data_IF_246358805195
#
_entry.id   IF_246358805195
#
_cell.length_a   1.000
_cell.length_b   1.000
_cell.length_c   1.000
_cell.angle_alpha   90.00
_cell.angle_beta   90.00
_cell.angle_gamma   90.00
#
_symmetry.space_group_name_H-M   'P 1'
#
loop_
_entity.id
_entity.type
_entity.pdbx_description
1 polymer ?
#
# COMPACT_ATOMS: atom_id res chain seq x y z
N UNK A 1 -5.65 -8.73 20.74
CA UNK A 1 -4.47 -8.75 19.30
C UNK A 1 -4.05 -9.60 19.19
N UNK A 2 -4.24 -10.79 18.51
CA UNK A 2 -3.64 -11.77 18.26
C UNK A 2 -1.76 -11.33 17.53
N UNK A 3 -1.18 -11.93 18.03
CA UNK A 3 0.77 -11.76 17.91
C UNK A 3 0.30 -12.38 16.20
N UNK A 4 -0.08 -11.73 15.22
CA UNK A 4 0.59 -12.67 13.85
C UNK A 4 2.01 -12.47 14.05
N UNK A 5 2.34 -13.61 13.76
CA UNK A 5 3.86 -14.39 13.80
C UNK A 5 4.13 -13.86 12.17
N UNK A 6 5.29 -13.00 12.00
CA UNK A 6 6.05 -12.44 10.70
C UNK A 6 6.04 -13.41 9.92
N UNK A 7 5.86 -13.51 8.53
CA UNK A 7 5.97 -13.87 7.20
C UNK A 7 6.55 -13.46 6.26
N UNK A 8 7.08 -14.07 5.62
CA UNK A 8 8.34 -13.17 4.21
C UNK A 8 6.77 -13.77 2.82
N UNK A 9 6.29 -12.70 2.25
CA UNK A 9 5.51 -12.18 1.37
C UNK A 9 5.98 -11.89 0.24
N UNK A 10 6.20 -12.84 -0.79
CA UNK A 10 6.72 -12.32 -2.19
C UNK A 10 5.78 -11.70 -2.98
N UNK A 11 6.06 -10.49 -3.84
CA UNK A 11 5.40 -10.23 -4.60
C UNK A 11 5.95 -9.93 -6.40
N UNK A 12 5.38 -9.62 -7.29
CA UNK A 12 6.26 -9.32 -8.67
C UNK A 12 5.67 -8.31 -9.02
N UNK A 13 6.31 -7.90 -10.03
CA UNK A 13 5.85 -6.36 -10.50
C UNK A 13 6.51 -5.89 -12.14
N UNK A 14 5.63 -6.46 -12.67
CA UNK A 14 5.55 -6.49 -13.84
C UNK A 14 6.11 -5.11 -14.66
N UNK A 15 5.54 -4.00 -13.97
CA UNK A 15 6.00 -2.85 -14.00
C UNK A 15 5.85 -2.12 -12.85
N UNK A 16 6.77 -1.04 -12.50
CA UNK A 16 7.48 -0.50 -11.21
C UNK A 16 6.30 0.08 -10.16
N UNK A 17 5.00 -0.07 -10.87
CA UNK A 17 3.99 1.00 -10.21
C UNK A 17 3.00 -0.32 -10.63
N UNK A 18 2.99 -1.73 -10.33
CA UNK A 18 2.40 -2.43 -10.45
C UNK A 18 2.54 -3.83 -9.88
N UNK A 19 2.12 -4.04 -8.21
CA UNK A 19 2.33 -5.26 -7.54
C UNK A 19 1.55 -6.33 -7.36
N UNK A 20 1.71 -7.28 -7.48
CA UNK A 20 1.02 -8.50 -7.48
C UNK A 20 1.48 -9.67 -6.73
N UNK A 21 0.66 -10.59 -5.72
CA UNK A 21 1.03 -11.25 -4.69
C UNK A 21 1.36 -12.53 -5.40
N UNK A 22 2.49 -12.87 -5.00
CA UNK A 22 2.85 -14.53 -5.35
C UNK A 22 2.67 -15.58 -4.58
N UNK A 23 3.50 -15.16 -2.93
CA UNK A 23 3.44 -16.45 -1.78
C UNK A 23 3.66 -15.53 -0.63
N UNK A 24 3.47 -16.61 0.39
CA UNK A 24 3.93 -15.90 1.49
C UNK A 24 4.52 -17.21 2.32
N UNK A 25 5.64 -16.90 3.26
CA UNK A 25 6.42 -18.20 3.63
C UNK A 25 6.28 -17.75 4.93
N UNK A 26 6.23 -18.88 6.04
CA UNK A 26 5.77 -18.68 7.35
C UNK A 26 7.15 -18.70 8.19
N UNK A 27 8.47 -19.81 7.23
CA UNK A 27 9.71 -20.17 7.62
C UNK A 27 10.50 -20.39 6.98
N UNK A 28 11.73 -20.17 7.48
CA UNK A 28 13.00 -19.84 6.60
C UNK A 28 12.63 -21.21 5.51
N UNK A 29 12.61 -22.49 6.19
CA UNK A 29 12.20 -23.83 5.66
C UNK A 29 11.66 -23.52 4.27
N UNK A 30 10.82 -23.10 4.45
CA UNK A 30 9.49 -23.03 3.26
C UNK A 30 10.63 -21.73 2.24
N UNK A 31 11.16 -21.00 2.42
CA UNK A 31 12.06 -19.72 1.57
C UNK A 31 13.27 -20.71 0.53
N UNK A 32 13.34 -21.95 1.67
CA UNK A 32 14.85 -22.23 1.35
C UNK A 32 13.96 -23.63 0.10
N UNK A 33 13.21 -23.72 0.24
CA UNK A 33 11.77 -24.80 -0.07
C UNK A 33 11.58 -23.83 -1.89
N UNK A 34 11.47 -23.20 -1.60
CA UNK A 34 10.93 -22.41 -3.27
C UNK A 34 12.11 -22.60 -4.04
N UNK A 35 13.32 -22.31 -3.75
CA UNK A 35 15.07 -22.07 -4.36
C UNK A 35 15.09 -23.41 -4.76
N UNK A 36 14.97 -24.56 -3.92
CA UNK A 36 15.36 -25.83 -4.10
C UNK A 36 14.15 -26.33 -5.29
N UNK A 37 12.95 -26.14 -5.27
CA UNK A 37 12.61 -26.45 -6.51
C UNK A 37 12.24 -25.92 -8.02
N UNK A 38 12.98 -24.45 -7.69
CA UNK A 38 13.02 -23.92 -9.07
C UNK A 38 14.91 -24.49 -9.62
N UNK A 39 15.55 -25.27 -8.90
CA UNK A 39 16.53 -25.96 -9.31
C UNK A 39 16.01 -27.04 -10.33
N UNK A 40 15.25 -27.72 -9.41
CA UNK A 40 14.70 -28.55 -10.19
C UNK A 40 13.79 -28.56 -11.09
N UNK A 41 13.03 -27.37 -11.44
CA UNK A 41 12.29 -27.05 -12.81
C UNK A 41 12.70 -26.94 -13.96
N UNK A 42 14.45 -26.02 -13.34
CA UNK A 42 15.47 -26.15 -14.75
C UNK A 42 15.63 -27.45 -15.79
N UNK A 43 15.34 -28.49 -15.36
CA UNK A 43 15.79 -29.49 -15.53
C UNK A 43 14.90 -30.44 -15.74
N UNK A 44 13.22 -30.43 -15.51
CA UNK A 44 12.37 -31.18 -15.59
C UNK A 44 11.76 -30.35 -16.94
N UNK A 45 11.65 -30.23 -18.04
CA UNK A 45 11.04 -30.27 -19.44
C UNK A 45 9.70 -30.66 -18.52
N UNK A 46 8.52 -29.72 -18.37
CA UNK A 46 6.85 -30.32 -18.14
C UNK A 46 7.19 -31.18 -16.91
N UNK A 47 6.09 -29.79 -16.02
CA UNK A 47 5.37 -30.21 -15.22
C UNK A 47 4.53 -28.60 -14.93
N UNK A 48 3.04 -28.67 -15.20
CA UNK A 48 2.57 -27.69 -15.18
C UNK A 48 1.52 -27.35 -14.18
N UNK A 49 2.08 -28.00 -12.96
CA UNK A 49 2.03 -27.50 -11.99
C UNK A 49 3.33 -26.15 -11.35
N UNK A 50 3.53 -24.93 -12.23
CA UNK A 50 4.21 -23.77 -11.58
C UNK A 50 3.65 -23.41 -10.67
N UNK A 51 4.85 -23.74 -9.23
CA UNK A 51 4.88 -22.53 -8.16
C UNK A 51 4.99 -21.52 -8.45
N UNK A 52 5.27 -20.62 -7.67
CA UNK A 52 5.95 -18.93 -8.06
C UNK A 52 7.11 -19.29 -8.40
N UNK A 53 7.61 -18.69 -9.47
CA UNK A 53 8.65 -18.57 -10.02
C UNK A 53 9.42 -17.10 -9.52
N UNK A 54 10.19 -17.37 -8.63
CA UNK A 54 11.46 -16.32 -8.20
C UNK A 54 12.57 -16.12 -8.57
N UNK A 55 12.96 -16.72 -9.85
CA UNK A 55 14.28 -16.69 -10.52
C UNK A 55 14.41 -15.68 -11.28
N UNK A 56 15.89 -14.58 -10.56
CA UNK A 56 15.74 -13.56 -11.45
C UNK A 56 16.12 -13.87 -13.07
N UNK A 57 16.27 -14.67 -13.31
CA UNK A 57 16.25 -15.06 -14.91
C UNK A 57 15.40 -14.92 -15.74
N UNK A 58 14.27 -15.23 -14.96
CA UNK A 58 12.83 -15.30 -15.69
C UNK A 58 12.43 -14.36 -15.82
N UNK A 59 13.22 -12.63 -14.82
CA UNK A 59 11.97 -11.14 -15.30
C UNK A 59 12.50 -11.00 -16.16
N UNK A 60 11.60 -10.42 -17.06
CA UNK A 60 11.59 -9.45 -18.23
C UNK A 60 12.38 -8.38 -18.02
N UNK A 61 12.63 -7.65 -18.75
CA UNK A 61 13.28 -6.19 -18.87
C UNK A 61 12.01 -5.07 -18.31
N UNK A 62 13.15 -4.62 -17.01
CA UNK A 62 12.48 -3.84 -16.33
C UNK A 62 11.47 -4.44 -15.14
N UNK A 63 11.04 -5.74 -15.09
CA UNK A 63 10.73 -6.19 -13.86
C UNK A 63 11.24 -6.44 -12.84
N UNK A 64 10.60 -6.82 -11.48
CA UNK A 64 10.99 -6.72 -10.21
C UNK A 64 10.43 -7.77 -9.57
N UNK A 65 10.88 -8.94 -8.61
CA UNK A 65 10.50 -9.56 -7.09
C UNK A 65 10.84 -8.80 -6.24
N UNK A 66 9.94 -8.84 -5.43
CA UNK A 66 10.50 -8.53 -4.13
C UNK A 66 9.67 -9.31 -2.82
N UNK A 67 10.64 -9.50 -1.97
CA UNK A 67 10.23 -10.10 -0.56
C UNK A 67 10.17 -8.87 0.89
N UNK A 68 8.71 -9.37 1.15
CA UNK A 68 8.58 -8.02 2.25
C UNK A 68 8.31 -8.30 3.36
N UNK A 69 8.28 -8.35 4.77
CA UNK A 69 8.10 -9.16 6.15
C UNK A 69 5.80 -8.46 5.79
N UNK A 70 5.09 -9.61 6.33
CA UNK A 70 3.91 -9.30 6.03
C UNK A 70 3.20 -7.94 6.88
N UNK A 71 3.91 -7.70 7.55
CA UNK A 71 3.68 -6.41 8.56
C UNK A 71 4.55 -5.27 8.06
N UNK A 72 5.05 -5.77 7.02
CA UNK A 72 5.99 -3.96 6.58
C UNK A 72 4.74 -3.06 6.31
N UNK A 73 5.23 -1.69 6.42
CA UNK A 73 4.57 -0.86 6.52
C UNK A 73 5.37 0.32 5.92
N UNK A 74 5.20 1.28 4.73
CA UNK A 74 6.03 2.02 4.41
C UNK A 74 5.91 3.20 4.99
N UNK A 75 6.77 3.81 5.73
CA UNK A 75 6.85 5.48 6.06
C UNK A 75 7.99 6.24 5.77
N UNK A 76 8.23 7.21 6.19
CA UNK A 76 9.13 8.82 6.10
C UNK A 76 10.42 7.86 6.59
N UNK A 77 10.61 7.00 7.03
CA UNK A 77 11.85 6.59 7.67
C UNK A 77 12.25 4.49 6.61
N UNK A 78 10.99 4.52 5.75
CA UNK A 78 11.76 3.10 4.98
C UNK A 78 12.69 3.64 3.71
N UNK A 79 13.97 3.22 3.66
CA UNK A 79 14.96 3.34 2.81
C UNK A 79 15.28 1.72 2.11
N UNK A 80 16.18 1.59 1.05
CA UNK A 80 16.73 0.88 0.13
C UNK A 80 18.16 1.21 0.09
N UNK A 81 18.88 0.07 0.17
CA UNK A 81 20.51 -0.32 -0.45
C UNK A 81 20.72 -0.87 -1.28
N UNK A 82 20.78 -0.66 -2.56
CA UNK A 82 21.29 -1.00 -4.18
C UNK A 82 22.52 -1.15 -4.26
N UNK A 83 22.75 -2.83 -4.68
CA UNK A 83 23.61 -2.89 -5.27
C UNK A 83 23.41 -3.00 -7.22
N UNK A 84 24.10 -2.40 -7.92
CA UNK A 84 23.79 -1.90 -9.20
C UNK A 84 24.76 -2.69 -10.23
N UNK A 85 24.23 -3.28 -11.33
CA UNK A 85 25.64 -4.14 -12.26
C UNK A 85 25.97 -5.21 -11.95
N UNK A 86 25.74 -6.06 -11.25
CA UNK A 86 25.58 -7.72 -11.26
C UNK A 86 24.61 -8.49 -12.16
N UNK A 87 26.03 -9.06 -12.97
CA UNK A 87 25.68 -9.93 -14.05
C UNK A 87 24.77 -11.00 -13.89
N UNK A 88 23.96 -11.83 -15.15
CA UNK A 88 23.29 -12.94 -14.70
C UNK A 88 24.16 -14.09 -14.05
N UNK A 89 25.18 -14.63 -13.84
CA UNK A 89 25.75 -15.15 -13.05
C UNK A 89 26.04 -15.57 -11.61
N UNK A 90 26.31 -14.14 -11.83
CA UNK A 90 26.23 -13.25 -9.99
C UNK A 90 25.17 -13.13 -9.50
N UNK A 91 23.71 -12.70 -10.16
CA UNK A 91 22.28 -12.21 -9.45
C UNK A 91 21.84 -13.45 -9.21
N UNK A 92 21.96 -14.55 -9.62
CA UNK A 92 21.13 -15.48 -8.94
C UNK A 92 21.63 -16.34 -7.94
N UNK A 93 23.29 -16.10 -7.29
CA UNK A 93 23.86 -16.57 -5.99
C UNK A 93 23.49 -15.32 -4.79
N UNK A 94 23.78 -14.12 -5.45
CA UNK A 94 23.73 -13.15 -4.77
C UNK A 94 21.58 -13.11 -4.30
N UNK A 95 20.77 -13.12 -5.35
CA UNK A 95 19.78 -12.76 -4.88
C UNK A 95 18.98 -14.36 -3.97
N UNK A 96 19.53 -15.19 -3.77
CA UNK A 96 19.16 -16.11 -2.89
C UNK A 96 19.82 -16.10 -1.88
N UNK A 97 21.38 -15.47 -1.38
CA UNK A 97 21.72 -15.40 -0.55
C UNK A 97 20.76 -13.91 0.05
N UNK A 98 20.68 -13.26 -0.82
CA UNK A 98 19.95 -11.63 -0.16
C UNK A 98 18.89 -12.05 0.31
N UNK A 99 17.66 -13.02 0.11
CA UNK A 99 16.41 -13.40 0.32
C UNK A 99 16.54 -14.35 1.50
N UNK A 100 17.24 -15.54 1.53
CA UNK A 100 18.01 -15.99 2.80
C UNK A 100 17.86 -14.87 4.32
N UNK A 101 19.19 -14.15 3.78
CA UNK A 101 19.83 -13.07 4.92
C UNK A 101 18.02 -11.96 5.12
N UNK A 102 17.33 -11.71 4.34
CA UNK A 102 16.07 -10.33 4.78
C UNK A 102 15.18 -11.74 5.54
N UNK A 103 15.34 -12.65 4.97
CA UNK A 103 13.91 -13.69 5.50
C UNK A 103 14.41 -14.37 7.08
N UNK A 104 15.77 -14.76 7.47
CA UNK A 104 16.20 -14.48 8.53
C UNK A 104 16.19 -13.39 9.57
N UNK A 105 16.32 -12.01 9.03
CA UNK A 105 16.23 -10.65 10.10
C UNK A 105 14.35 -10.66 10.26
N UNK A 106 13.53 -10.90 9.22
CA UNK A 106 12.20 -11.38 8.80
C UNK A 106 11.64 -12.10 9.99
N UNK A 107 11.86 -13.53 10.39
CA UNK A 107 11.13 -13.88 10.63
C UNK A 107 12.06 -14.34 12.47
N UNK A 108 13.62 -14.51 12.32
CA UNK A 108 14.08 -14.58 13.82
C UNK A 108 13.80 -12.90 14.56
N UNK A 109 13.01 -12.18 14.07
CA UNK A 109 12.73 -10.67 14.37
C UNK A 109 11.71 -11.06 16.44
N UNK A 110 11.32 -11.99 16.44
CA UNK A 110 10.74 -12.72 17.84
C UNK A 110 11.54 -11.80 18.95
N UNK A 111 12.80 -11.46 19.01
CA UNK A 111 13.28 -12.14 20.63
C UNK A 111 13.87 -10.12 20.23
N UNK A 112 13.30 -9.24 19.35
CA UNK A 112 14.07 -7.80 19.99
C UNK A 112 12.67 -6.99 20.54
N UNK A 113 12.72 -6.80 21.56
CA UNK A 113 12.07 -5.18 22.38
C UNK A 113 11.30 -4.84 21.45
N UNK A 114 9.94 -4.77 22.13
CA UNK A 114 8.74 -3.87 21.20
C UNK A 114 9.25 -2.37 21.20
N UNK A 115 10.30 -1.58 21.88
CA UNK A 115 10.73 -0.71 21.45
C UNK A 115 11.90 -0.45 20.61
N UNK A 116 11.94 -1.31 19.54
CA UNK A 116 12.96 -0.93 19.02
C UNK A 116 12.59 -1.90 17.45
N UNK A 117 12.11 -1.04 16.51
CA UNK A 117 11.91 -1.33 15.49
C UNK A 117 12.78 -2.45 14.43
N UNK A 118 12.90 -3.10 13.26
CA UNK A 118 12.71 -3.94 12.50
C UNK A 118 13.99 -3.31 11.66
N UNK A 119 15.34 -3.11 11.67
CA UNK A 119 16.36 -2.27 10.59
C UNK A 119 15.93 -3.14 9.28
N UNK A 120 15.70 -4.33 9.05
CA UNK A 120 15.56 -5.14 7.52
C UNK A 120 13.77 -5.39 7.08
N UNK A 121 13.27 -4.71 6.20
CA UNK A 121 12.00 -5.01 6.04
C UNK A 121 11.65 -5.97 5.01
N UNK A 122 12.89 -6.28 3.91
CA UNK A 122 12.40 -7.10 2.27
C UNK A 122 13.71 -7.01 1.92
N UNK A 123 13.83 -7.17 0.59
CA UNK A 123 14.35 -6.94 -0.43
C UNK A 123 14.25 -7.14 -1.78
N UNK A 124 14.19 -6.52 -3.01
CA UNK A 124 14.09 -6.62 -4.24
C UNK A 124 15.00 -6.91 -4.86
N UNK A 125 15.18 -7.18 -6.11
CA UNK A 125 15.80 -7.27 -7.58
C UNK A 125 14.81 -6.62 -8.88
N UNK A 126 15.28 -5.99 -9.49
CA UNK A 126 15.18 -5.27 -10.87
C UNK A 126 16.34 -6.30 -11.83
N UNK A 127 15.19 -6.27 -12.95
CA UNK A 127 16.33 -6.30 -14.47
C UNK A 127 16.29 -5.20 -15.46
N UNK A 128 17.52 -4.68 -15.16
CA UNK A 128 17.91 -3.29 -15.54
C UNK A 128 18.17 -3.39 -16.96
N UNK A 129 19.13 -4.39 -17.46
CA UNK A 129 19.41 -4.33 -19.28
C UNK A 129 19.15 -6.33 -19.57
N UNK A 130 19.69 -6.25 -20.79
CA UNK A 130 19.37 -8.06 -20.87
C UNK A 130 20.17 -8.58 -19.74
N UNK A 131 21.53 -8.53 -19.45
CA UNK A 131 22.33 -8.90 -18.42
C UNK A 131 22.89 -7.94 -17.18
N UNK A 132 22.23 -6.90 -16.75
CA UNK A 132 22.01 -6.29 -15.87
C UNK A 132 21.14 -6.19 -14.72
N UNK A 133 21.48 -6.96 -13.44
CA UNK A 133 20.84 -6.73 -12.40
C UNK A 133 21.07 -5.70 -11.01
N UNK A 134 19.91 -5.47 -10.27
CA UNK A 134 19.99 -4.52 -9.51
C UNK A 134 19.25 -5.31 -8.08
N UNK A 135 19.88 -5.68 -7.25
CA UNK A 135 19.47 -6.32 -6.00
C UNK A 135 19.55 -4.96 -4.65
N UNK A 136 18.26 -4.71 -4.26
CA UNK A 136 18.42 -3.95 -3.08
C UNK A 136 17.95 -4.37 -2.04
N UNK A 137 18.40 -4.24 -0.55
CA UNK A 137 17.95 -4.38 1.01
C UNK A 137 16.59 -3.65 0.75
N UNK A 138 15.27 -3.49 1.54
CA UNK A 138 15.00 -2.51 2.46
C UNK A 138 15.09 -2.64 3.80
N UNK A 139 15.49 -1.50 4.28
CA UNK A 139 15.30 -1.10 5.57
C UNK A 139 14.16 0.01 5.96
N UNK A 140 14.28 0.16 7.06
CA UNK A 140 13.30 0.88 8.18
C UNK A 140 14.25 1.62 9.25
N UNK A 141 14.41 2.78 9.40
CA UNK A 141 15.07 3.72 10.45
C UNK A 141 15.99 4.98 9.57
N UNK A 142 16.89 5.01 10.79
CA UNK A 142 18.01 6.54 10.45
C UNK A 142 19.56 5.54 10.01
N UNK A 143 20.05 6.21 9.48
CA UNK A 143 21.79 5.61 9.20
C UNK A 143 22.27 5.96 10.82
N UNK A 144 21.59 6.45 11.64
CA UNK A 144 22.29 6.68 13.01
C UNK A 144 22.03 5.24 13.75
N UNK A 145 21.39 4.34 13.03
CA UNK A 145 21.13 3.07 14.04
C UNK A 145 22.11 2.08 13.38
N UNK A 146 23.02 1.50 14.14
CA UNK A 146 24.00 0.49 14.47
C UNK A 146 23.73 -0.62 13.70
N UNK A 147 22.27 -1.15 13.90
CA UNK A 147 22.30 -2.56 13.80
C UNK A 147 21.37 -2.23 12.33
N UNK A 148 21.23 -1.32 11.85
CA UNK A 148 21.01 -0.88 10.65
C UNK A 148 21.99 -0.89 9.66
N UNK A 149 23.08 -0.32 10.27
CA UNK A 149 24.73 -0.28 9.43
C UNK A 149 25.45 -1.61 9.40
N UNK A 150 25.26 -2.56 10.59
CA UNK A 150 25.69 -4.09 10.06
C UNK A 150 24.77 -4.31 9.37
N UNK A 151 23.55 -4.48 9.11
CA UNK A 151 22.99 -5.30 7.97
C UNK A 151 23.29 -4.95 7.00
N UNK A 152 23.36 -3.77 6.98
CA UNK A 152 24.12 -2.48 5.48
C UNK A 152 25.14 -3.68 5.14
N UNK A 153 25.95 -3.70 6.08
CA UNK A 153 27.31 -3.97 5.83
C UNK A 153 27.55 -5.61 5.32
N UNK A 154 26.39 -6.36 6.15
CA UNK A 154 26.79 -7.91 6.17
C UNK A 154 25.85 -8.59 4.56
N UNK A 155 24.69 -7.56 4.10
CA UNK A 155 23.85 -7.54 2.60
C UNK A 155 25.28 -7.36 1.51
N UNK A 156 25.50 -6.47 1.92
CA UNK A 156 26.89 -6.09 0.50
C UNK A 156 27.96 -6.95 0.61
N UNK A 157 28.61 -7.75 2.00
CA UNK A 157 29.54 -8.32 1.83
C UNK A 157 30.85 -7.70 1.14
N UNK A 158 31.27 -8.78 -0.36
CA UNK A 158 32.84 -8.33 -0.65
C UNK A 158 32.06 -6.77 -2.02
N UNK A 159 30.74 -6.35 -2.19
CA UNK A 159 30.31 -5.44 -3.40
C UNK A 159 30.28 -4.25 -2.63
N UNK A 160 30.11 -3.29 -3.41
CA UNK A 160 30.33 -2.05 -3.20
C UNK A 160 28.50 -1.30 -3.47
N UNK A 161 27.92 -0.75 -2.78
CA UNK A 161 26.38 -0.39 -2.24
C UNK A 161 26.60 0.85 -3.48
N UNK A 162 25.94 0.83 -4.82
CA UNK A 162 25.80 2.15 -5.64
C UNK A 162 24.81 2.87 -5.04
N UNK A 163 23.90 2.80 -4.48
CA UNK A 163 23.05 3.62 -3.40
C UNK A 163 22.96 3.54 -2.19
N UNK A 164 22.86 4.25 -1.78
CA UNK A 164 22.97 4.02 0.46
C UNK A 164 21.63 5.10 0.46
N UNK A 165 20.65 4.30 1.36
CA UNK A 165 19.81 5.15 2.08
C UNK A 165 19.03 6.14 0.99
N UNK A 166 18.64 5.47 -0.28
CA UNK A 166 17.71 5.59 -1.22
C UNK A 166 16.34 5.46 -1.12
N UNK A 167 15.27 6.37 -1.66
CA UNK A 167 14.01 5.59 -1.91
C UNK A 167 13.45 4.87 -2.39
N UNK A 168 12.92 3.45 -2.18
CA UNK A 168 12.25 2.55 -3.04
C UNK A 168 12.19 2.65 -3.94
N UNK A 169 12.88 2.12 -5.63
CA UNK A 169 11.96 2.52 -6.32
C UNK A 169 10.36 1.72 -7.06
N UNK A 170 10.12 0.79 -6.07
CA UNK A 170 9.10 -0.41 -6.44
C UNK A 170 7.78 1.11 -5.85
N UNK A 171 6.83 0.96 -6.39
CA UNK A 171 5.54 1.45 -6.38
C UNK A 171 5.86 3.08 -6.06
N UNK A 172 6.98 3.87 -6.57
CA UNK A 172 7.23 4.53 -5.98
C UNK A 172 6.17 6.03 -6.03
N UNK A 173 5.67 6.26 -7.52
CA UNK A 173 4.47 6.62 -7.86
C UNK A 173 3.36 7.11 -7.21
N UNK A 174 3.08 6.38 -6.41
CA UNK A 174 1.44 5.78 -5.34
C UNK A 174 2.40 7.09 -4.41
N UNK A 175 3.65 7.46 -3.75
CA UNK A 175 3.95 7.15 -2.30
C UNK A 175 3.98 9.63 -2.29
N UNK A 176 2.99 9.63 -3.40
CA UNK A 176 2.93 11.38 -3.75
C UNK A 176 0.92 11.36 -3.28
N UNK A 177 0.74 10.27 -2.84
CA UNK A 177 -0.61 10.29 -2.70
C UNK A 177 -0.90 11.56 -1.33
N UNK A 178 -1.83 11.98 -1.39
CA UNK A 178 -2.07 12.77 -0.15
C UNK A 178 -3.45 12.81 -0.09
N UNK A 179 -3.82 13.10 1.52
CA UNK A 179 -5.60 12.91 1.86
C UNK A 179 -5.71 14.37 2.43
N UNK A 180 -6.16 15.13 2.03
CA UNK A 180 -7.01 16.44 2.45
C UNK A 180 -8.68 16.65 2.99
N UNK A 181 -8.75 16.74 4.13
CA UNK A 181 -10.30 16.50 4.36
C UNK A 181 -10.95 17.91 4.93
N UNK A 182 -12.57 18.08 4.23
CA UNK A 182 -13.24 18.89 4.77
C UNK A 182 -14.65 19.24 4.92
N UNK A 183 -15.25 19.89 5.87
CA UNK A 183 -16.30 19.97 6.35
C UNK A 183 -16.99 21.28 5.42
N UNK A 184 -18.58 20.68 4.97
CA UNK A 184 -19.50 21.94 4.66
C UNK A 184 -19.73 22.92 5.85
N UNK A 185 -19.32 24.40 5.85
CA UNK A 185 -19.81 25.18 7.24
C UNK A 185 -20.97 25.00 7.04
N UNK A 186 -22.01 24.69 8.51
CA UNK A 186 -23.31 25.27 8.77
C UNK A 186 -23.48 26.01 10.02
N UNK A 187 -24.39 26.72 10.02
CA UNK A 187 -25.16 27.17 11.61
C UNK A 187 -25.90 26.66 12.23
N UNK A 188 -26.12 25.24 11.71
CA UNK A 188 -26.80 24.70 12.37
C UNK A 188 -25.92 23.71 13.45
N UNK A 189 -26.30 23.59 14.78
CA UNK A 189 -25.62 22.38 15.63
C UNK A 189 -25.92 21.29 15.29
N UNK A 190 -24.65 20.50 15.30
CA UNK A 190 -24.96 18.87 14.90
C UNK A 190 -25.30 18.44 16.08
N UNK A 191 -27.05 17.54 15.81
CA UNK A 191 -28.00 16.65 16.99
C UNK A 191 -27.79 15.23 16.74
N UNK A 192 -27.92 14.91 17.70
CA UNK A 192 -28.17 13.30 17.61
C UNK A 192 -29.60 12.58 16.76
N UNK A 193 -29.01 11.80 15.58
CA UNK A 193 -29.79 11.10 14.82
C UNK A 193 -30.28 12.48 13.19
N UNK A 194 -29.62 13.17 13.66
CA UNK A 194 -29.29 14.52 12.44
C UNK A 194 -28.35 13.98 11.37
N UNK A 195 -28.84 13.99 10.15
CA UNK A 195 -27.86 14.67 9.15
C UNK A 195 -26.98 15.55 9.55
N UNK A 196 -25.51 15.43 9.81
CA UNK A 196 -24.58 16.41 9.99
C UNK A 196 -23.69 17.11 8.52
N UNK A 197 -23.24 18.07 8.78
CA UNK A 197 -22.56 18.52 7.32
C UNK A 197 -21.78 17.60 6.52
N UNK A 198 -22.20 17.62 5.52
CA UNK A 198 -21.41 16.62 4.36
C UNK A 198 -20.03 17.04 4.40
N UNK A 199 -19.55 16.09 4.64
CA UNK A 199 -17.77 15.67 4.70
C UNK A 199 -17.22 15.38 3.08
N UNK A 200 -16.23 16.19 2.71
CA UNK A 200 -16.16 15.87 1.87
C UNK A 200 -14.06 15.44 2.00
N UNK A 201 -13.80 14.07 1.33
CA UNK A 201 -12.72 13.44 1.33
C UNK A 201 -11.75 13.69 0.08
N UNK A 202 -10.50 14.48 -0.09
CA UNK A 202 -10.02 14.44 -1.37
C UNK A 202 -8.58 13.70 -1.17
N UNK A 203 -8.85 13.03 -1.98
CA UNK A 203 -7.25 12.58 -2.33
C UNK A 203 -6.54 13.39 -3.31
N UNK A 204 -5.53 13.73 -3.45
CA UNK A 204 -4.93 14.27 -4.56
C UNK A 204 -3.36 13.84 -4.57
N UNK A 205 -2.88 13.22 -5.91
CA UNK A 205 -1.32 12.66 -6.19
C UNK A 205 -1.16 13.47 -7.41
N UNK A 206 -0.03 13.49 -7.36
CA UNK A 206 0.89 14.30 -8.10
C UNK A 206 1.56 13.23 -9.43
N UNK A 207 1.12 13.57 -10.51
CA UNK A 207 1.80 12.73 -11.74
C UNK A 207 2.51 13.35 -12.56
N UNK A 208 4.09 12.75 -13.27
CA UNK A 208 5.04 13.26 -13.55
C UNK A 208 4.05 12.75 -15.79
N UNK A 209 3.61 11.75 -15.63
CA UNK A 209 3.01 11.23 -16.88
C UNK A 209 1.45 11.15 -17.43
N UNK A 210 0.88 10.93 -18.02
CA UNK A 210 -0.21 11.11 -18.80
C UNK A 210 -0.99 9.53 -18.96
N UNK A 211 -0.12 8.79 -17.45
CA UNK A 211 -0.84 6.97 -17.64
C UNK A 211 -2.73 7.19 -17.13
N UNK A 212 -3.07 6.15 -17.92
CA UNK A 212 -4.27 6.06 -18.11
C UNK A 212 -5.40 6.45 -17.28
N UNK A 213 -6.31 7.19 -17.25
CA UNK A 213 -7.52 7.98 -16.87
C UNK A 213 -8.49 8.04 -15.54
N UNK A 214 -8.00 6.39 -15.20
CA UNK A 214 -9.27 6.00 -14.51
C UNK A 214 -9.01 5.57 -13.03
N UNK A 215 -8.13 5.25 -12.49
CA UNK A 215 -7.84 4.45 -10.96
C UNK A 215 -6.31 5.57 -10.79
N UNK A 216 -6.66 5.78 -9.08
CA UNK A 216 -5.95 5.93 -8.11
C UNK A 216 -5.89 4.47 -7.47
N UNK A 217 -4.18 4.15 -8.63
CA UNK A 217 -3.80 2.65 -8.60
C UNK A 217 -3.26 2.50 -7.05
N UNK A 218 -2.94 1.37 -5.80
CA UNK A 218 -2.54 1.17 -4.53
C UNK A 218 -3.50 1.47 -3.28
N UNK A 219 -4.80 2.05 -3.92
CA UNK A 219 -6.01 2.30 -2.50
C UNK A 219 -6.65 1.41 -3.12
N UNK A 220 -7.95 1.56 -2.02
CA UNK A 220 -9.34 0.49 -2.71
C UNK A 220 -10.45 1.21 -2.41
N UNK A 221 -10.34 1.83 -0.88
CA UNK A 221 -11.61 2.54 -0.20
C UNK A 221 -11.39 3.77 0.80
N UNK A 222 -12.32 4.45 1.03
CA UNK A 222 -12.33 5.57 1.99
C UNK A 222 -13.16 5.10 3.09
N UNK A 223 -12.52 4.92 4.22
CA UNK A 223 -13.25 4.57 5.36
C UNK A 223 -13.57 6.18 6.51
N UNK A 224 -14.47 6.38 6.81
CA UNK A 224 -14.95 7.36 7.29
C UNK A 224 -15.61 7.17 8.59
N UNK A 225 -15.39 7.76 10.13
CA UNK A 225 -15.78 7.03 11.29
C UNK A 225 -15.96 7.78 12.74
N UNK A 226 -16.54 7.83 13.63
CA UNK A 226 -15.68 8.14 14.60
C UNK A 226 -14.74 8.01 15.71
N UNK A 227 -13.79 8.95 16.20
CA UNK A 227 -12.52 8.24 16.83
C UNK A 227 -12.64 8.65 18.56
N UNK A 228 -13.97 9.48 18.96
CA UNK A 228 -14.29 9.22 20.18
C UNK A 228 -15.92 9.66 20.09
N UNK A 229 -17.20 10.09 21.46
CA UNK A 229 -16.19 8.22 22.71
C UNK A 229 -16.76 7.16 22.14
N UNK A 230 -15.70 6.52 22.70
CA UNK A 230 -15.59 4.59 22.22
C UNK A 230 -16.94 4.17 22.22
N UNK A 231 -18.07 4.82 22.49
CA UNK A 231 -19.52 4.15 22.82
C UNK A 231 -20.02 4.70 21.92
N UNK A 232 -19.63 6.18 21.07
CA UNK A 232 -20.82 6.54 19.80
C UNK A 232 -20.50 5.64 18.63
N UNK A 233 -21.04 5.92 17.88
CA UNK A 233 -21.17 5.31 16.61
C UNK A 233 -21.82 6.22 15.32
N UNK A 234 -20.54 6.29 14.17
CA UNK A 234 -21.60 7.07 12.84
C UNK A 234 -21.63 6.49 12.01
N UNK A 235 -23.04 6.60 11.84
CA UNK A 235 -24.00 5.49 10.92
C UNK A 235 -24.14 6.86 9.40
N UNK A 236 -25.07 5.71 8.42
CA UNK A 236 -24.92 6.46 7.27
C UNK A 236 -23.70 5.51 6.39
N UNK A 237 -23.71 6.53 5.19
CA UNK A 237 -22.58 6.06 4.18
C UNK A 237 -21.33 6.29 4.90
N UNK A 238 -20.57 5.32 5.36
CA UNK A 238 -19.37 5.87 5.97
C UNK A 238 -18.05 4.79 5.39
N UNK A 239 -18.23 4.03 4.06
CA UNK A 239 -17.03 3.58 3.26
C UNK A 239 -17.32 4.02 1.72
N UNK A 240 -16.57 4.40 1.26
CA UNK A 240 -17.00 4.39 -0.20
C UNK A 240 -15.64 3.69 -1.00
N UNK A 241 -15.78 2.90 -2.04
CA UNK A 241 -15.06 2.23 -3.28
C UNK A 241 -14.38 3.24 -3.67
N UNK A 242 -13.13 3.20 -4.22
CA UNK A 242 -12.28 4.31 -4.49
C UNK A 242 -12.50 3.98 -6.46
N UNK A 243 -12.33 2.94 -6.91
CA UNK A 243 -12.69 2.20 -8.21
C UNK A 243 -14.35 1.62 -8.47
N UNK A 244 -15.18 2.46 -8.92
CA UNK A 244 -16.69 2.37 -9.48
C UNK A 244 -16.60 2.01 -10.97
N UNK A 245 -16.52 0.59 -11.70
CA UNK A 245 -17.12 0.52 -13.38
C UNK A 245 -15.87 0.04 -13.82
N UNK A 246 -15.21 -0.52 -14.31
CA UNK A 246 -15.65 -1.48 -15.72
C UNK A 246 -14.96 -2.96 -15.53
N UNK A 247 -15.54 -3.84 -16.23
CA UNK A 247 -14.99 -5.32 -16.58
C UNK A 247 -15.33 -6.36 -15.76
N UNK A 248 -16.60 -6.76 -16.77
CA UNK A 248 -17.26 -7.95 -16.03
C UNK A 248 -16.96 -9.33 -16.38
N UNK A 249 -16.94 -10.35 -15.14
CA UNK A 249 -17.29 -11.95 -16.20
C UNK A 249 -18.39 -11.94 -14.73
N UNK A 250 -19.74 -12.19 -14.99
CA UNK A 250 -20.89 -12.93 -14.71
C UNK A 250 -20.32 -14.28 -13.40
N UNK A 251 -19.89 -14.08 -12.66
CA UNK A 251 -19.70 -15.07 -11.38
C UNK A 251 -21.20 -15.74 -10.79
N UNK A 252 -21.85 -16.76 -11.04
CA UNK A 252 -23.13 -16.73 -10.33
C UNK A 252 -22.44 -17.02 -9.18
N UNK A 253 -22.33 -16.26 -7.92
CA UNK A 253 -22.98 -16.41 -6.09
C UNK A 253 -24.67 -17.01 -6.58
N UNK A 254 -24.89 -18.29 -6.19
CA UNK A 254 -26.25 -18.94 -6.08
C UNK A 254 -26.44 -18.25 -3.90
N UNK A 255 -26.89 -17.16 -3.79
CA UNK A 255 -27.70 -17.20 -3.07
C UNK A 255 -29.16 -18.14 -2.38
N UNK A 256 -29.26 -18.52 -1.56
CA UNK A 256 -30.40 -19.17 -0.90
C UNK A 256 -30.96 -18.34 -0.87
N UNK A 257 -32.77 -18.38 -1.43
CA UNK A 257 -33.95 -17.32 -0.60
C UNK A 257 -34.73 -17.63 -0.05
N UNK A 258 -34.51 -16.19 1.12
CA UNK A 258 -35.52 -15.87 1.75
C UNK A 258 -34.84 -14.50 2.48
N UNK A 259 -36.78 -13.90 1.96
CA UNK A 259 -36.88 -12.61 2.96
C UNK A 259 -36.06 -11.34 2.73
N UNK A 260 -36.70 -10.77 1.30
CA UNK A 260 -36.60 -9.54 1.02
C UNK A 260 -37.21 -8.62 2.01
N UNK A 261 -36.55 -7.22 2.77
CA UNK A 261 -37.63 -6.07 2.89
C UNK A 261 -36.62 -4.58 1.83
N UNK A 262 -37.32 -3.99 1.29
CA UNK A 262 -36.90 -3.05 0.53
C UNK A 262 -36.00 -2.26 1.26
N UNK A 263 -35.01 -1.65 0.43
CA UNK A 263 -33.78 -0.32 0.80
C UNK A 263 -33.03 -0.30 -0.98
N UNK A 264 -32.94 0.70 -2.00
CA UNK A 264 -32.47 0.70 -2.49
C UNK A 264 -31.58 1.04 -2.26
N UNK A 265 -29.83 0.62 -2.25
CA UNK A 265 -28.68 1.50 -2.01
C UNK A 265 -28.32 1.90 -3.04
N UNK A 266 -28.82 3.77 -3.35
CA UNK A 266 -27.79 3.95 -4.24
C UNK A 266 -26.22 4.47 -4.19
N UNK A 267 -25.51 3.12 -4.85
CA UNK A 267 -24.13 3.27 -4.99
C UNK A 267 -23.79 4.51 -5.78
N UNK A 268 -23.67 5.59 -5.39
CA UNK A 268 -23.59 6.43 -6.39
C UNK A 268 -21.71 6.72 -6.13
N UNK A 269 -21.31 6.26 -7.26
CA UNK A 269 -19.86 6.00 -7.85
C UNK A 269 -18.98 7.67 -7.57
N UNK A 270 -17.49 7.46 -7.62
CA UNK A 270 -16.82 8.29 -6.96
C UNK A 270 -16.37 9.66 -8.48
N UNK A 271 -16.82 10.61 -7.57
CA UNK A 271 -16.49 11.85 -9.11
C UNK A 271 -15.14 12.07 -9.15
N UNK A 272 -14.83 11.75 -10.47
CA UNK A 272 -13.19 12.10 -10.92
C UNK A 272 -13.47 13.49 -11.17
N UNK A 273 -12.73 14.41 -10.73
CA UNK A 273 -12.54 15.48 -11.40
C UNK A 273 -10.88 16.10 -12.00
N UNK A 274 -11.08 16.01 -13.17
CA UNK A 274 -9.54 17.00 -13.17
C UNK A 274 -9.06 18.02 -13.28
N UNK A 275 -8.54 18.94 -12.48
CA UNK A 275 -8.71 20.35 -12.87
C UNK A 275 -7.71 20.98 -13.71
N UNK A 276 -8.44 21.17 -14.72
CA UNK A 276 -7.48 21.75 -15.83
C UNK A 276 -7.43 23.26 -15.25
N UNK A 277 -6.53 23.42 -14.35
CA UNK A 277 -6.05 24.93 -14.48
C UNK A 277 -5.22 25.58 -15.33
N UNK A 278 -5.94 25.95 -16.48
CA UNK A 278 -5.40 27.44 -17.15
C UNK A 278 -6.51 28.07 -18.19
N UNK A 279 -7.25 28.97 -17.67
CA UNK A 279 -7.82 30.29 -18.75
C UNK A 279 -6.47 31.19 -18.19
N UNK A 280 -6.45 31.87 -19.38
CA UNK A 280 -4.99 32.66 -19.98
C UNK A 280 -3.67 31.55 -20.45
N UNK A 281 -3.76 32.60 -21.45
CA UNK A 281 -2.31 32.10 -22.11
C UNK A 281 -1.12 32.62 -21.55
N UNK A 282 -0.26 31.83 -21.42
CA UNK A 282 0.97 32.21 -21.63
C UNK A 282 2.15 30.60 -21.39
N UNK A 283 2.87 30.56 -22.11
CA UNK A 283 4.28 30.11 -22.11
C UNK A 283 3.87 28.53 -20.72
N UNK A 284 3.28 27.53 -21.34
CA UNK A 284 3.75 25.96 -20.29
C UNK A 284 5.06 25.87 -20.53
N UNK A 285 5.73 25.78 -19.82
CA UNK A 285 6.79 24.73 -18.60
C UNK A 285 6.03 23.30 -18.10
N UNK A 286 6.18 22.25 -18.53
CA UNK A 286 5.10 21.26 -18.44
C UNK A 286 4.85 20.87 -16.84
N UNK A 287 3.88 22.06 -16.40
CA UNK A 287 3.48 21.87 -14.75
C UNK A 287 2.97 20.60 -14.61
N UNK A 288 3.66 20.13 -13.45
CA UNK A 288 2.97 18.34 -12.69
C UNK A 288 1.76 18.51 -13.09
N UNK A 289 1.19 17.34 -13.50
CA UNK A 289 -0.51 17.11 -13.64
C UNK A 289 -0.40 16.09 -12.04
N UNK A 290 -1.75 16.98 -11.47
CA UNK A 290 -2.15 16.89 -10.46
C UNK A 290 -3.64 16.14 -10.76
N UNK A 291 -3.70 14.75 -10.10
CA UNK A 291 -4.78 14.00 -10.02
C UNK A 291 -5.56 14.41 -8.37
N UNK A 292 -6.80 14.88 -8.57
CA UNK A 292 -7.81 14.93 -7.40
C UNK A 292 -9.26 13.87 -7.39
N UNK A 293 -9.21 12.83 -6.51
CA UNK A 293 -10.57 12.60 -6.54
C UNK A 293 -11.35 13.10 -5.35
N UNK A 294 -12.42 13.21 -4.97
CA UNK A 294 -13.39 13.90 -4.34
C UNK A 294 -14.21 12.98 -3.86
N UNK A 295 -14.59 12.40 -2.72
CA UNK A 295 -15.80 11.55 -2.54
C UNK A 295 -16.03 12.51 -1.18
N UNK A 296 -17.52 12.47 -1.52
CA UNK A 296 -18.34 13.05 -0.66
C UNK A 296 -19.71 12.61 0.41
N UNK A 297 -19.46 12.86 1.95
CA UNK A 297 -20.12 11.97 2.38
C UNK A 297 -21.19 12.85 3.17
N UNK A 298 -22.86 12.38 2.36
CA UNK A 298 -23.81 13.67 2.94
C UNK A 298 -25.01 13.08 3.67
N UNK A 299 -24.51 11.43 4.13
CA UNK A 299 -25.64 11.18 4.60
C UNK A 299 -25.13 10.56 6.69
N UNK A 300 -24.38 11.42 6.89
CA UNK A 300 -23.52 10.69 8.17
C UNK A 300 -24.29 11.31 8.92
N UNK A 301 -24.60 10.48 10.52
CA UNK A 301 -25.17 10.96 12.01
C UNK A 301 -24.45 10.27 13.08
N UNK A 302 -24.44 10.96 14.16
CA UNK A 302 -24.10 10.03 15.26
C UNK A 302 -25.26 10.08 15.78
N UNK A 303 -24.84 9.28 17.25
CA UNK A 303 -26.76 8.45 17.77
C UNK A 303 -26.10 9.04 19.46
N UNK A 304 -25.17 9.60 20.03
CA UNK A 304 -25.05 9.82 21.14
C UNK A 304 -24.53 11.53 21.14
N UNK A 305 -24.97 12.11 22.09
CA UNK A 305 -24.18 13.73 22.56
C UNK A 305 -22.71 13.09 23.05
N UNK A 306 -22.36 14.53 22.90
CA UNK A 306 -20.95 14.92 23.81
C UNK A 306 -19.86 15.45 22.13
N UNK A 307 -18.88 15.58 22.84
CA UNK A 307 -17.65 15.38 21.65
C UNK A 307 -17.47 14.44 21.08
N UNK A 308 -16.85 14.87 19.48
CA UNK A 308 -16.84 14.11 18.77
C UNK A 308 -15.87 14.56 17.71
N UNK A 309 -14.95 13.23 17.25
CA UNK A 309 -14.06 13.23 16.51
C UNK A 309 -14.00 12.67 15.10
N UNK A 310 -14.02 13.24 13.96
CA UNK A 310 -14.54 12.03 12.80
C UNK A 310 -12.93 11.93 12.28
N UNK A 311 -12.24 10.64 12.12
CA UNK A 311 -11.07 10.19 11.47
C UNK A 311 -12.23 9.69 10.08
N UNK A 312 -10.58 9.71 9.72
CA UNK A 312 -10.41 8.85 8.00
C UNK A 312 -9.91 8.37 7.14
N UNK A 313 -9.45 7.46 7.26
CA UNK A 313 -9.03 6.30 6.86
C UNK A 313 -8.84 5.52 5.10
N UNK A 314 -8.02 5.64 4.58
CA UNK A 314 -8.50 5.31 3.05
C UNK A 314 -7.23 4.11 2.94
N UNK A 315 -7.70 3.02 2.76
CA UNK A 315 -7.91 1.68 2.90
C UNK A 315 -6.27 1.17 1.55
N UNK A 316 -5.50 0.38 2.02
CA UNK A 316 -4.42 0.29 1.05
C UNK A 316 -5.01 -0.69 0.27
N UNK A 317 -4.79 -1.27 -1.35
CA UNK A 317 -4.42 -2.47 -1.39
C UNK A 317 -3.31 -3.65 -0.79
N UNK A 318 -4.34 -4.70 -1.16
CA UNK A 318 -3.12 -5.27 -0.17
C UNK A 318 -1.80 -6.01 -0.85
N UNK A 319 -1.52 -6.06 -2.00
CA UNK A 319 -0.39 -5.95 -2.76
C UNK A 319 0.17 -5.03 -2.40
N UNK A 320 -0.45 -3.37 -1.81
CA UNK A 320 0.52 -2.32 -2.23
C UNK A 320 0.91 -1.90 -0.65
N UNK A 321 0.51 -2.59 0.15
CA UNK A 321 0.55 -2.36 1.60
C UNK A 321 1.58 -2.34 2.22
N UNK A 322 3.00 -2.96 1.79
CA UNK A 322 4.21 -3.03 1.96
C UNK A 322 5.15 -1.77 1.26
N UNK A 323 4.41 -1.01 0.27
CA UNK A 323 5.60 0.16 -0.62
C UNK A 323 4.86 0.92 -0.51
N UNK A 324 3.80 1.65 -0.33
CA UNK A 324 2.86 3.12 -0.25
C UNK A 324 2.55 3.34 1.35
N UNK A 325 2.74 4.61 1.69
CA UNK A 325 2.33 4.91 3.06
C UNK A 325 0.69 4.44 3.30
N UNK A 326 0.54 4.51 4.37
CA UNK A 326 -1.30 4.62 5.34
C UNK A 326 -1.13 6.21 5.13
N UNK A 327 -2.34 6.79 4.49
CA UNK A 327 -3.38 7.37 4.50
C UNK A 327 -4.03 7.86 5.61
N UNK A 328 -4.31 8.62 6.80
CA UNK A 328 -5.09 9.06 7.82
C UNK A 328 -5.38 10.38 7.91
N UNK A 329 -6.19 11.03 8.17
CA UNK A 329 -6.91 12.25 8.37
C UNK A 329 -7.96 12.07 9.64
N UNK A 330 -7.94 13.55 10.00
CA UNK A 330 -9.37 14.04 11.27
C UNK A 330 -9.59 14.77 10.59
N UNK A 331 -11.01 15.51 11.11
CA UNK A 331 -11.72 16.89 10.93
C UNK A 331 -11.44 17.09 12.60
N UNK A 332 -11.89 18.53 12.37
CA UNK A 332 -11.48 19.01 13.97
C UNK A 332 -12.72 18.55 14.76
N UNK A 333 -12.43 18.66 15.84
CA UNK A 333 -13.63 18.26 17.02
C UNK A 333 -14.55 19.11 16.69
N UNK A 334 -15.95 17.99 17.18
CA UNK A 334 -17.10 18.92 17.01
C UNK A 334 -17.71 18.55 18.42
N UNK A 335 -18.79 19.50 18.88
CA UNK A 335 -20.09 19.65 19.96
C UNK A 335 -21.28 18.46 19.02
N UNK A 336 -21.88 17.60 19.77
CA UNK A 336 -22.68 17.30 19.09
C UNK A 336 -23.94 17.62 21.01
N UNK A 337 -25.02 18.48 20.56
CA UNK A 337 -25.43 18.27 21.28
C UNK A 337 -27.54 17.81 21.28
N UNK A 338 -27.82 17.82 22.67
CA UNK A 338 -29.51 17.62 22.91
C UNK A 338 -30.16 19.53 21.90
N UNK A 339 -30.83 18.89 21.46
CA UNK A 339 -31.98 20.15 20.82
C UNK A 339 -32.40 21.06 21.56
N UNK A 340 -32.13 22.23 21.69
CA UNK A 340 -32.75 22.98 22.55
C UNK A 340 -34.25 23.27 22.64
N UNK A 341 -34.88 22.32 22.56
CA UNK A 341 -36.43 22.65 22.55
C UNK A 341 -36.95 20.95 23.12
N UNK A 342 -37.10 20.62 24.47
CA UNK A 342 -37.35 20.18 25.13
C UNK A 342 -37.86 20.76 26.31
#
# INVERSE_FOLDING_TARGET
MRQSFPSCVFHRHELMEKSEYMCECAQLTEVYDLFCQQAKQVDAFASVDLGPNVNPTSLALHESISMTASHADYDSLTRCHILETLTEDQVAFFWEHAVMFAAEHILNSFHVSLRRGKAVMGVFITRNAVADFSVGLITQGTWRDQRLQEAVSQFSGPHTLNKVYAELPLCAAYRTANVRLWWEPRVERVTPHRVMPPVKVILEQQQQEQVDKTQLCGYTAVNVFLCRPAASKLCGTTRKLLNGADGGVAGKAVIPAAEKRNGEINLKAAAFSIDDSHGAARCREQAPWQRSVVLHFDDLFVLEEGEHLVGVEVERLPSYKAFIPALYGHLAPFLVVAHENA
#
